data_IF_333180151803
#
_entry.id   IF_333180151803
#
_cell.length_a   1.000
_cell.length_b   1.000
_cell.length_c   1.000
_cell.angle_alpha   90.00
_cell.angle_beta   90.00
_cell.angle_gamma   90.00
#
_symmetry.space_group_name_H-M   'P 1'
#
loop_
_entity.id
_entity.type
_entity.pdbx_description
1 polymer ?
#
# COMPACT_ATOMS: atom_id res chain seq x y z
N UNK A 1 7.34 -18.58 -7.04
CA UNK A 1 7.64 -18.73 -6.10
C UNK A 1 7.28 -17.99 -4.80
N UNK A 2 7.37 -17.08 -4.91
CA UNK A 2 6.23 -15.70 -4.21
C UNK A 2 5.12 -15.97 -3.80
N UNK A 3 4.44 -16.14 -4.39
CA UNK A 3 2.76 -16.37 -4.44
C UNK A 3 2.62 -17.36 -3.74
N UNK A 4 3.43 -18.25 -3.93
CA UNK A 4 2.98 -19.68 -2.99
C UNK A 4 3.12 -18.56 -1.21
N UNK A 5 3.68 -18.26 -0.78
CA UNK A 5 3.85 -17.59 0.70
C UNK A 5 2.86 -16.84 0.64
N UNK A 6 1.85 -16.05 0.06
CA UNK A 6 0.84 -15.75 0.71
C UNK A 6 -0.80 -16.80 0.49
N UNK A 7 -0.05 -17.82 -0.11
CA UNK A 7 -1.11 -19.03 -0.36
C UNK A 7 -1.00 -20.14 0.89
N UNK A 8 0.50 -20.35 0.89
CA UNK A 8 0.69 -21.80 1.97
C UNK A 8 0.29 -21.20 3.37
N UNK A 9 0.35 -20.09 3.36
CA UNK A 9 0.48 -19.47 5.03
C UNK A 9 2.03 -19.21 5.55
N UNK A 10 3.03 -18.68 5.05
CA UNK A 10 4.08 -18.47 4.92
C UNK A 10 4.20 -16.94 5.53
N UNK A 11 3.36 -16.30 4.50
CA UNK A 11 2.86 -15.17 5.51
C UNK A 11 2.61 -14.73 6.48
N UNK A 12 1.63 -14.94 6.58
CA UNK A 12 0.84 -15.05 7.88
C UNK A 12 1.49 -15.73 9.41
N UNK A 13 2.75 -16.73 8.92
CA UNK A 13 3.51 -17.15 10.22
C UNK A 13 4.51 -16.12 10.70
N UNK A 14 5.06 -15.48 9.64
CA UNK A 14 5.98 -13.93 9.53
C UNK A 14 5.13 -13.02 10.02
N UNK A 15 4.29 -12.57 9.56
CA UNK A 15 3.24 -11.70 10.53
C UNK A 15 1.61 -11.62 10.67
N UNK A 16 1.73 -12.09 11.71
CA UNK A 16 -0.05 -12.78 12.57
C UNK A 16 -0.66 -11.83 12.66
N UNK A 17 -0.12 -10.52 12.74
CA UNK A 17 -1.23 -9.36 12.86
C UNK A 17 -1.99 -9.58 11.40
N UNK A 18 -1.45 -9.61 10.24
CA UNK A 18 -1.46 -8.77 8.74
C UNK A 18 -1.36 -7.37 8.65
N UNK A 19 -0.37 -6.84 9.42
CA UNK A 19 -0.43 -5.18 9.88
C UNK A 19 -1.66 -4.52 9.81
N UNK A 20 -2.56 -4.87 10.38
CA UNK A 20 -3.69 -4.61 11.14
C UNK A 20 -3.47 -3.12 11.80
N UNK A 21 -2.15 -3.02 12.77
CA UNK A 21 -2.16 -1.70 13.33
C UNK A 21 -1.35 -1.06 12.66
N UNK A 22 -1.17 -1.04 11.21
CA UNK A 22 -1.31 0.61 10.46
C UNK A 22 -2.49 0.35 10.09
N UNK A 23 -3.26 0.03 9.66
CA UNK A 23 -4.71 0.32 9.02
C UNK A 23 -5.38 1.54 8.65
N UNK A 24 -5.42 1.75 10.42
CA UNK A 24 -6.57 3.27 10.76
C UNK A 24 -5.21 4.35 10.23
N UNK A 25 -3.93 4.23 10.55
CA UNK A 25 -2.91 5.60 10.14
C UNK A 25 -2.86 5.43 7.92
N UNK A 26 -2.74 4.54 7.22
CA UNK A 26 -2.84 4.01 6.05
C UNK A 26 -4.56 4.88 5.59
N UNK A 27 -5.59 4.16 6.59
CA UNK A 27 -7.03 4.81 6.15
C UNK A 27 -6.61 6.24 6.33
N UNK A 28 -5.91 6.95 7.48
CA UNK A 28 -6.04 8.73 7.42
C UNK A 28 -5.10 8.83 6.21
N UNK A 29 -4.53 8.18 5.91
CA UNK A 29 -3.46 8.90 4.46
C UNK A 29 -4.58 9.26 3.01
N UNK A 30 -5.37 7.93 3.08
CA UNK A 30 -6.10 7.65 1.68
C UNK A 30 -7.46 9.18 2.04
N UNK A 31 -8.25 8.73 3.14
CA UNK A 31 -8.95 10.41 3.33
C UNK A 31 -8.40 11.74 3.17
N UNK A 32 -7.05 11.92 3.45
CA UNK A 32 -6.39 12.92 3.24
C UNK A 32 -5.95 13.13 1.86
N UNK A 33 -5.79 11.96 0.86
CA UNK A 33 -5.80 12.41 -0.34
C UNK A 33 -7.10 12.81 -1.42
N UNK A 34 -8.24 11.68 -0.93
CA UNK A 34 -9.63 11.87 -1.49
C UNK A 34 -9.81 13.17 -0.82
N UNK A 35 -9.76 14.11 0.48
CA UNK A 35 -10.16 15.52 0.84
C UNK A 35 -9.42 16.48 -0.06
N UNK A 36 -8.49 16.19 -0.45
CA UNK A 36 -7.47 17.04 -1.05
C UNK A 36 -7.73 17.50 -2.47
N UNK A 37 -8.44 16.36 -2.97
CA UNK A 37 -9.04 16.06 -4.61
C UNK A 37 -10.38 16.42 -4.46
N UNK A 38 -11.45 16.63 -3.93
CA UNK A 38 -12.62 16.89 -3.33
C UNK A 38 -13.39 15.10 -4.11
N UNK A 39 -12.67 14.26 -3.77
CA UNK A 39 -13.23 12.99 -4.74
C UNK A 39 -14.26 12.42 -3.55
N UNK A 40 -15.14 12.07 -4.25
CA UNK A 40 -16.46 11.25 -3.27
C UNK A 40 -16.60 9.81 -3.76
N UNK A 41 -15.58 8.92 -3.74
CA UNK A 41 -16.50 7.89 -4.34
C UNK A 41 -17.67 6.91 -4.22
N UNK A 42 -18.43 6.92 -5.16
CA UNK A 42 -19.33 5.37 -4.43
C UNK A 42 -19.00 4.21 -4.31
N UNK A 43 -18.05 4.21 -4.98
CA UNK A 43 -17.39 2.48 -4.93
C UNK A 43 -15.74 2.35 -4.47
N UNK A 44 -15.39 1.64 -3.62
CA UNK A 44 -14.03 1.65 -3.33
C UNK A 44 -13.56 0.24 -3.68
N UNK A 45 -12.40 0.15 -4.70
CA UNK A 45 -12.01 -1.31 -4.06
C UNK A 45 -10.73 -1.48 -3.99
N UNK A 46 -10.08 -2.61 -2.70
CA UNK A 46 -8.93 -2.92 -2.60
C UNK A 46 -8.68 -4.15 -3.21
N UNK A 47 -7.18 -4.10 -3.87
CA UNK A 47 -6.56 -5.15 -4.04
C UNK A 47 -5.32 -5.58 -3.03
N UNK A 48 -5.45 -6.57 -3.01
CA UNK A 48 -4.86 -7.34 -1.83
C UNK A 48 -4.71 -6.80 -0.71
N UNK A 49 -6.42 -6.66 -0.34
CA UNK A 49 -6.55 -6.09 0.85
C UNK A 49 -6.27 -6.60 2.45
N UNK A 50 -5.73 -7.73 2.21
CA UNK A 50 -5.23 -8.67 3.62
C UNK A 50 -6.55 -9.14 4.36
N UNK A 51 -6.23 -8.47 5.83
CA UNK A 51 -7.42 -8.51 6.50
C UNK A 51 -8.59 -7.48 6.34
N UNK A 52 -8.36 -6.71 5.69
CA UNK A 52 -9.86 -5.64 5.43
C UNK A 52 -10.41 -4.51 6.40
N UNK A 53 -8.66 -4.73 7.13
CA UNK A 53 -9.04 -3.16 8.09
C UNK A 53 -8.52 -1.72 7.62
N UNK A 54 -8.34 -1.56 6.12
CA UNK A 54 -8.16 -0.83 5.56
C UNK A 54 -9.05 0.15 5.12
N UNK A 55 -9.88 -0.93 4.23
CA UNK A 55 -11.56 -1.14 3.95
C UNK A 55 -12.46 -0.51 5.21
N UNK A 56 -12.44 -1.29 6.09
CA UNK A 56 -13.21 -0.78 7.62
C UNK A 56 -13.36 0.28 8.00
N UNK A 57 -11.92 0.87 8.25
CA UNK A 57 -11.85 1.75 8.51
C UNK A 57 -11.70 3.25 7.54
N UNK A 58 -11.96 3.15 6.55
CA UNK A 58 -12.55 3.69 5.43
C UNK A 58 -13.98 3.61 5.39
N UNK A 59 -15.10 2.42 5.85
CA UNK A 59 -16.42 2.80 5.77
C UNK A 59 -16.98 3.52 6.82
N UNK A 60 -16.17 3.80 8.18
CA UNK A 60 -16.49 4.59 8.69
C UNK A 60 -16.25 6.28 8.46
N UNK A 61 -15.85 6.77 7.18
CA UNK A 61 -15.52 7.87 6.92
C UNK A 61 -16.22 8.25 5.96
N UNK A 62 -16.84 7.40 4.98
CA UNK A 62 -17.35 7.08 3.40
C UNK A 62 -18.98 7.25 3.90
N UNK A 63 -19.49 8.26 2.69
CA UNK A 63 -20.91 8.34 2.68
C UNK A 63 -21.69 6.80 2.74
N UNK A 64 -22.93 6.88 3.38
CA UNK A 64 -23.75 5.03 3.77
C UNK A 64 -24.27 4.50 2.59
N UNK A 65 -24.12 5.11 1.23
CA UNK A 65 -24.20 4.85 -0.25
C UNK A 65 -22.69 4.31 -0.79
N UNK A 66 -21.81 4.34 -0.39
CA UNK A 66 -20.78 3.81 -0.46
C UNK A 66 -20.46 2.40 -0.32
N UNK A 67 -19.56 1.69 -1.46
CA UNK A 67 -19.80 0.67 -1.26
C UNK A 67 -18.08 0.06 -1.52
N UNK A 68 -17.71 -1.19 -0.80
CA UNK A 68 -16.58 -1.37 -0.29
C UNK A 68 -16.36 -2.58 -0.85
N UNK A 69 -15.22 -2.95 -1.64
CA UNK A 69 -14.73 -4.30 -2.43
C UNK A 69 -13.19 -4.04 -1.88
N UNK A 70 -12.85 -5.70 -1.27
CA UNK A 70 -11.52 -6.04 -0.74
C UNK A 70 -10.92 -7.83 -1.95
N UNK A 71 -10.43 -7.57 -2.61
CA UNK A 71 -10.03 -8.50 -3.23
C UNK A 71 -8.57 -9.04 -2.73
N UNK A 72 -8.48 -10.26 -2.45
CA UNK A 72 -7.51 -11.02 -2.08
C UNK A 72 -7.26 -12.20 -2.50
N UNK A 73 -5.88 -12.67 -2.61
CA UNK A 73 -5.97 -14.33 -3.59
C UNK A 73 -5.74 -15.00 -2.33
N UNK A 74 -5.23 -14.63 -1.67
CA UNK A 74 -4.80 -15.44 0.19
C UNK A 74 -6.33 -15.80 0.74
N UNK A 75 -6.85 -17.39 0.64
CA UNK A 75 -7.48 -17.95 1.77
C UNK A 75 -7.46 -17.42 3.39
N UNK A 76 -5.77 -17.48 3.46
CA UNK A 76 -5.62 -16.96 4.61
C UNK A 76 -6.69 -15.19 5.41
N UNK A 77 -5.66 -14.36 4.05
CA UNK A 77 -6.60 -12.98 3.94
C UNK A 77 -8.10 -13.12 3.89
N UNK A 78 -8.47 -14.04 3.85
CA UNK A 78 -10.09 -14.11 3.97
C UNK A 78 -10.39 -14.61 5.01
N UNK A 79 -10.19 -15.65 5.21
CA UNK A 79 -10.46 -15.37 6.64
C UNK A 79 -10.69 -14.62 7.80
N UNK A 80 -9.36 -13.67 7.86
CA UNK A 80 -9.49 -13.01 8.50
C UNK A 80 -10.38 -11.81 8.27
N UNK A 81 -10.69 -11.13 6.66
CA UNK A 81 -11.46 -10.36 6.55
C UNK A 81 -13.27 -10.65 6.18
N UNK A 82 -13.48 -11.89 6.07
CA UNK A 82 -14.97 -11.79 6.11
C UNK A 82 -15.72 -11.89 7.52
N UNK A 83 -15.04 -11.98 8.37
CA UNK A 83 -15.77 -11.64 9.50
C UNK A 83 -16.14 -10.24 10.03
N UNK A 84 -15.31 -9.43 9.07
CA UNK A 84 -15.72 -7.67 9.16
C UNK A 84 -17.00 -7.40 8.04
N UNK A 85 -17.45 -8.52 7.03
CA UNK A 85 -17.87 -7.92 6.15
C UNK A 85 -19.18 -7.55 6.13
N UNK A 86 -20.02 -6.79 5.61
CA UNK A 86 -21.91 -6.28 6.04
C UNK A 86 -22.55 -5.68 4.80
N UNK A 87 -23.46 -5.24 5.29
CA UNK A 87 -24.49 -4.52 3.78
C UNK A 87 -23.48 -3.78 2.62
N UNK A 88 -22.61 -3.17 2.68
CA UNK A 88 -21.81 -2.42 2.42
C UNK A 88 -20.00 -2.66 2.22
N UNK A 89 -19.84 -3.77 3.07
CA UNK A 89 -18.56 -4.21 2.76
C UNK A 89 -18.24 -5.30 2.63
N UNK A 90 -17.27 -5.47 0.98
CA UNK A 90 -18.03 -6.97 0.53
C UNK A 90 -16.52 -7.52 1.05
N UNK A 91 -16.12 -8.68 1.14
CA UNK A 91 -14.81 -9.28 0.55
C UNK A 91 -14.78 -10.43 -0.48
N UNK A 92 -14.14 -10.30 -1.46
CA UNK A 92 -13.89 -11.82 -2.00
C UNK A 92 -12.23 -12.37 -2.71
N UNK A 93 -12.33 -13.32 -2.80
CA UNK A 93 -11.00 -14.14 -3.00
C UNK A 93 -11.21 -14.60 -3.85
N UNK A 94 -10.64 -13.61 -4.95
CA UNK A 94 -10.17 -13.77 -6.39
C UNK A 94 -9.14 -12.62 -6.40
N UNK A 95 -8.15 -13.12 -7.79
CA UNK A 95 -7.85 -12.18 -8.37
C UNK A 95 -8.32 -11.51 -9.26
N UNK A 96 -8.91 -10.24 -8.75
CA UNK A 96 -9.70 -8.99 -9.73
C UNK A 96 -9.17 -9.07 -11.24
N UNK A 97 -8.02 -9.62 -11.50
CA UNK A 97 -7.96 -9.39 -13.18
C UNK A 97 -8.49 -10.05 -14.07
N UNK A 98 -8.99 -11.59 -13.34
CA UNK A 98 -9.74 -12.48 -14.19
C UNK A 98 -11.49 -11.91 -13.63
N UNK A 99 -11.81 -11.09 -13.02
CA UNK A 99 -13.10 -10.70 -12.88
C UNK A 99 -13.81 -9.84 -14.70
N UNK A 100 -14.42 -9.67 -14.94
CA UNK A 100 -15.00 -9.43 -15.77
C UNK A 100 -16.60 -8.35 -15.31
N UNK A 101 -16.52 -7.23 -15.87
CA UNK A 101 -17.39 -6.59 -15.66
C UNK A 101 -16.66 -5.33 -14.53
N UNK A 102 -16.27 -5.48 -14.01
CA UNK A 102 -15.82 -4.69 -12.60
C UNK A 102 -15.39 -3.69 -13.02
N UNK A 103 -15.37 -2.38 -12.22
CA UNK A 103 -15.16 -1.08 -12.47
C UNK A 103 -15.44 -0.30 -11.09
N UNK A 104 -14.53 0.46 -10.88
CA UNK A 104 -14.44 1.41 -9.65
C UNK A 104 -14.64 2.64 -9.21
N UNK A 105 -14.92 3.84 -8.87
CA UNK A 105 -14.54 5.29 -8.83
C UNK A 105 -12.92 5.32 -8.39
N UNK A 106 -12.98 4.25 -7.11
CA UNK A 106 -11.26 4.17 -6.73
C UNK A 106 -10.94 3.11 -6.37
N UNK A 107 -10.05 2.56 -6.85
CA UNK A 107 -8.92 1.29 -6.75
C UNK A 107 -7.54 2.25 -5.89
N UNK A 108 -7.88 1.13 -4.65
CA UNK A 108 -6.51 1.11 -4.01
C UNK A 108 -5.28 -0.10 -3.86
N UNK A 109 -4.45 0.22 -4.09
CA UNK A 109 -3.26 -0.94 -4.16
C UNK A 109 -2.35 -0.34 -2.41
N UNK A 110 -2.35 -0.60 -2.02
CA UNK A 110 -1.37 -0.90 -0.68
C UNK A 110 -0.20 -1.75 -0.43
N UNK A 111 0.72 -1.65 0.00
CA UNK A 111 1.76 -2.54 -1.03
C UNK A 111 1.88 -3.66 -1.16
N UNK A 112 1.41 -3.38 -2.67
CA UNK A 112 1.31 -4.68 -3.14
C UNK A 112 2.02 -4.71 -4.22
N UNK A 113 2.56 -3.73 -5.14
CA UNK A 113 3.05 -4.02 -6.50
C UNK A 113 4.41 -4.43 -5.93
N UNK A 114 5.58 -4.34 -5.16
CA UNK A 114 6.55 -4.35 -4.55
C UNK A 114 6.64 -6.01 -4.40
N UNK A 115 5.70 -6.69 -4.02
CA UNK A 115 5.83 -8.27 -4.17
C UNK A 115 5.28 -9.13 -5.27
N UNK A 116 4.98 -8.58 -6.85
CA UNK A 116 4.41 -8.82 -7.97
C UNK A 116 5.80 -9.25 -8.63
N UNK A 117 5.88 -10.36 -9.06
CA UNK A 117 7.26 -10.39 -10.47
C UNK A 117 7.19 -9.38 -11.56
N UNK A 118 5.72 -9.87 -12.10
CA UNK A 118 5.69 -8.45 -13.08
C UNK A 118 4.30 -7.95 -13.05
N UNK A 119 4.61 -6.66 -12.21
CA UNK A 119 3.97 -5.38 -11.45
C UNK A 119 3.51 -4.42 -12.51
N UNK A 120 4.29 -4.56 -13.83
CA UNK A 120 4.01 -3.88 -15.22
C UNK A 120 2.63 -4.21 -16.13
N UNK A 121 2.53 -5.79 -16.19
CA UNK A 121 1.27 -6.40 -16.69
C UNK A 121 -0.13 -6.25 -15.57
N UNK A 122 0.44 -6.88 -14.23
CA UNK A 122 -0.42 -6.35 -13.17
C UNK A 122 -1.12 -4.94 -13.49
N UNK A 123 -0.43 -3.74 -13.51
CA UNK A 123 -1.03 -2.17 -13.36
C UNK A 123 -1.79 -2.02 -14.50
N UNK A 124 -1.01 -2.65 -15.63
CA UNK A 124 -2.13 -2.18 -17.13
C UNK A 124 -3.45 -3.09 -17.04
N UNK A 125 -3.49 -3.98 -16.40
CA UNK A 125 -4.65 -5.04 -16.31
C UNK A 125 -5.75 -4.21 -15.28
N UNK A 126 -5.18 -3.45 -14.33
CA UNK A 126 -6.21 -2.63 -13.29
C UNK A 126 -6.33 -1.15 -13.78
N UNK A 127 -5.46 -0.51 -15.15
CA UNK A 127 -6.63 0.25 -15.89
C UNK A 127 -7.72 0.78 -16.04
N UNK A 128 -8.27 -0.16 -16.41
CA UNK A 128 -9.60 -0.05 -17.06
C UNK A 128 -10.74 -0.28 -16.17
N UNK A 129 -10.16 -0.58 -14.60
CA UNK A 129 -11.34 -1.05 -13.64
C UNK A 129 -11.14 -0.03 -12.87
N UNK A 130 -10.60 0.51 -13.06
CA UNK A 130 -11.15 2.15 -12.01
C UNK A 130 -11.07 3.90 -12.83
N UNK A 131 -11.36 4.17 -12.09
CA UNK A 131 -10.94 5.67 -12.86
C UNK A 131 -10.21 6.76 -11.97
N UNK A 132 -9.90 6.39 -10.79
CA UNK A 132 -8.69 6.80 -10.13
C UNK A 132 -8.13 5.69 -9.31
N UNK A 133 -7.12 5.42 -9.29
CA UNK A 133 -5.92 4.64 -8.49
C UNK A 133 -5.47 5.66 -7.40
N UNK A 134 -5.43 5.11 -6.25
CA UNK A 134 -4.32 5.30 -4.86
C UNK A 134 -3.27 4.25 -4.39
N UNK A 135 -2.26 4.57 -5.12
CA UNK A 135 -0.92 3.33 -4.65
C UNK A 135 -0.17 3.52 -3.60
N UNK A 136 0.06 3.29 -2.73
CA UNK A 136 0.78 3.38 -1.47
C UNK A 136 1.86 2.39 -1.82
N UNK A 137 3.49 2.84 -2.19
CA UNK A 137 4.18 2.24 -2.96
C UNK A 137 5.38 2.41 -1.80
N UNK A 138 6.28 1.53 -0.72
CA UNK A 138 7.29 1.76 -0.21
C UNK A 138 8.62 2.16 -1.36
N UNK A 139 9.40 2.76 -0.32
CA UNK A 139 10.94 3.46 -0.91
C UNK A 139 11.65 3.18 -0.80
N UNK A 140 12.24 1.44 -0.03
CA UNK A 140 13.26 0.52 0.25
C UNK A 140 14.11 1.25 -0.57
N UNK A 141 14.80 2.09 -1.48
CA UNK A 141 15.78 2.05 -1.86
C UNK A 141 15.96 3.59 -1.73
N UNK A 142 17.38 3.36 -1.00
CA UNK A 142 18.27 5.03 -0.31
C UNK A 142 19.24 4.37 -0.13
N UNK A 143 20.23 5.35 0.23
CA UNK A 143 21.72 5.35 0.62
C UNK A 143 22.17 4.99 1.94
N UNK A 144 21.12 4.69 2.86
CA UNK A 144 21.49 3.81 4.16
C UNK A 144 20.92 2.76 4.21
N UNK A 145 20.02 2.45 3.08
CA UNK A 145 19.86 0.76 2.83
C UNK A 145 20.84 0.31 1.60
N UNK A 146 21.41 0.78 1.20
CA UNK A 146 22.41 0.27 -0.35
C UNK A 146 24.13 0.23 1.16
N UNK A 147 24.12 1.25 1.98
CA UNK A 147 25.41 1.54 2.64
C UNK A 147 25.34 0.03 3.83
N UNK A 148 24.26 -0.64 3.40
CA UNK A 148 24.31 -1.39 4.68
C UNK A 148 24.03 -3.02 4.07
N UNK A 149 25.56 -3.64 4.33
CA UNK A 149 25.41 -5.02 3.70
C UNK A 149 24.12 -6.00 3.94
N UNK A 150 23.36 -5.75 4.31
CA UNK A 150 22.15 -6.69 4.77
C UNK A 150 20.92 -5.63 4.48
N UNK A 151 20.69 -4.56 4.18
CA UNK A 151 19.53 -3.59 4.09
C UNK A 151 18.46 -4.14 3.38
N UNK A 152 18.83 -4.21 2.23
CA UNK A 152 17.52 -4.57 0.97
C UNK A 152 17.23 -6.06 1.07
N UNK A 153 18.51 -6.94 1.59
CA UNK A 153 18.48 -8.46 2.26
C UNK A 153 17.34 -8.48 3.02
N UNK A 154 17.20 -7.74 4.19
CA UNK A 154 16.27 -7.80 5.19
C UNK A 154 15.14 -7.64 4.67
N UNK A 155 14.99 -7.10 3.92
CA UNK A 155 13.49 -6.05 3.68
C UNK A 155 12.84 -7.53 2.64
N UNK A 156 13.60 -8.00 1.58
CA UNK A 156 12.90 -8.98 1.07
C UNK A 156 12.79 -10.34 2.48
N UNK A 157 13.96 -10.86 3.10
CA UNK A 157 13.47 -11.80 3.70
C UNK A 157 12.13 -11.46 5.36
N UNK A 158 12.07 -10.29 5.55
CA UNK A 158 10.87 -9.95 6.38
C UNK A 158 9.95 -9.51 5.64
N UNK A 159 9.83 -9.30 4.42
CA UNK A 159 8.24 -8.72 3.98
C UNK A 159 8.30 -9.20 2.49
N UNK A 160 8.86 -9.95 1.70
CA UNK A 160 9.02 -10.20 0.80
C UNK A 160 8.92 -9.52 -0.31
N UNK A 161 9.60 -8.44 -0.30
CA UNK A 161 10.01 -6.83 -1.55
C UNK A 161 11.10 -7.82 -2.48
N UNK A 162 10.21 -7.94 -3.68
CA UNK A 162 11.44 -8.08 -4.75
C UNK A 162 11.70 -7.28 -5.71
N UNK A 163 10.66 -6.07 -5.13
CA UNK A 163 11.26 -4.82 -6.01
C UNK A 163 11.14 -3.75 -5.38
N UNK A 164 12.30 -2.55 -5.38
CA UNK A 164 12.44 -1.31 -4.40
C UNK A 164 12.59 -0.26 -5.49
N UNK A 165 12.00 0.77 -4.91
CA UNK A 165 11.86 2.01 -4.99
C UNK A 165 12.33 2.94 -4.74
N UNK A 166 12.73 4.28 -5.70
CA UNK A 166 12.77 5.22 -5.22
C UNK A 166 11.44 6.40 -5.49
N UNK A 167 11.24 7.46 -5.07
CA UNK A 167 10.02 8.19 -5.23
C UNK A 167 10.27 8.35 -7.16
N UNK A 168 11.14 9.19 -7.61
CA UNK A 168 11.20 9.27 -8.72
C UNK A 168 11.15 8.17 -9.98
N UNK A 169 11.71 7.03 -9.51
CA UNK A 169 11.36 6.00 -10.24
C UNK A 169 9.96 5.09 -10.19
N UNK A 170 9.10 5.25 -8.73
CA UNK A 170 7.62 4.51 -8.74
C UNK A 170 6.73 5.65 -9.74
N UNK A 171 7.27 7.13 -9.76
CA UNK A 171 6.01 7.81 -10.40
C UNK A 171 6.47 7.62 -11.51
N UNK A 172 7.51 7.56 -12.29
CA UNK A 172 7.94 7.40 -13.74
C UNK A 172 7.64 6.15 -14.12
N UNK A 173 7.23 5.24 -13.35
CA UNK A 173 6.77 3.73 -13.58
C UNK A 173 5.33 4.08 -13.76
N UNK A 174 4.51 4.10 -13.42
CA UNK A 174 3.42 4.96 -13.34
C UNK A 174 3.19 5.59 -14.88
N UNK A 175 3.76 6.30 -14.99
CA UNK A 175 3.89 7.65 -16.35
C UNK A 175 4.41 6.39 -17.20
N UNK A 176 5.33 5.36 -17.56
CA UNK A 176 5.40 4.63 -18.42
C UNK A 176 4.38 3.22 -18.86
N UNK A 177 3.90 3.26 -17.31
CA UNK A 177 2.51 2.62 -17.86
C UNK A 177 1.59 2.84 -18.78
N UNK A 178 1.23 4.33 -18.70
CA UNK A 178 0.33 5.23 -19.17
C UNK A 178 -0.97 5.84 -18.19
N UNK A 179 -0.26 6.05 -17.10
CA UNK A 179 -0.85 6.35 -15.69
C UNK A 179 -0.51 8.35 -15.90
N UNK A 180 -1.94 8.80 -15.92
CA UNK A 180 -1.81 10.16 -15.33
C UNK A 180 -1.65 9.94 -13.50
N UNK A 181 -0.08 10.70 -12.99
CA UNK A 181 0.11 10.78 -12.08
C UNK A 181 -0.50 12.27 -11.27
N UNK A 182 -1.54 12.74 -10.40
CA UNK A 182 -2.47 13.60 -10.25
C UNK A 182 -1.99 14.67 -9.54
N UNK A 183 -1.87 13.72 -7.79
CA UNK A 183 -0.79 14.09 -7.01
C UNK A 183 -0.32 13.13 -6.00
N UNK A 184 1.39 13.58 -5.49
CA UNK A 184 1.53 12.54 -4.17
C UNK A 184 1.61 12.71 -2.84
N UNK A 185 2.25 12.38 -2.18
CA UNK A 185 2.92 12.76 -0.85
C UNK A 185 3.80 11.61 -0.18
N UNK A 186 4.90 11.90 0.70
CA UNK A 186 5.80 10.90 1.22
C UNK A 186 4.71 10.58 2.49
N UNK A 187 4.22 9.34 2.81
CA UNK A 187 3.87 8.57 3.82
C UNK A 187 5.38 8.26 4.86
N UNK A 188 5.70 9.07 6.54
CA UNK A 188 6.61 8.76 7.04
C UNK A 188 6.03 7.32 8.50
N UNK A 189 5.74 6.50 7.63
CA UNK A 189 5.57 4.86 8.42
C UNK A 189 6.92 5.45 9.72
N UNK A 190 8.12 5.53 9.53
CA UNK A 190 9.36 5.24 10.76
C UNK A 190 8.93 6.17 11.44
N UNK A 191 8.09 7.64 11.35
CA UNK A 191 8.14 8.88 12.07
C UNK A 191 7.07 9.11 12.64
N UNK A 192 6.24 8.82 12.23
CA UNK A 192 4.25 8.68 12.42
C UNK A 192 4.08 7.38 13.27
N UNK A 193 4.69 6.12 13.39
CA UNK A 193 4.18 5.42 13.69
C UNK A 193 5.17 4.84 14.89
N UNK A 194 4.73 4.43 15.88
CA UNK A 194 5.55 3.96 17.21
C UNK A 194 6.35 2.82 16.91
N UNK A 195 7.39 2.71 17.14
CA UNK A 195 8.37 1.53 17.39
C UNK A 195 8.59 0.63 18.55
N UNK A 196 8.54 -0.43 18.70
CA UNK A 196 8.58 -1.52 19.41
C UNK A 196 10.61 -1.70 20.37
N UNK A 197 10.83 -0.99 19.01
CA UNK A 197 12.65 -1.00 19.91
C UNK A 197 13.17 0.28 20.12
N UNK A 198 13.74 0.40 21.71
CA UNK A 198 13.90 1.63 21.68
C UNK A 198 15.36 2.43 21.34
N UNK A 199 15.63 1.75 20.62
CA UNK A 199 17.18 2.14 19.49
C UNK A 199 16.60 3.24 18.57
N UNK A 200 15.16 2.78 17.75
CA UNK A 200 15.16 3.59 16.86
C UNK A 200 14.19 4.82 17.23
N UNK A 201 13.65 4.92 18.43
CA UNK A 201 13.22 6.63 18.58
C UNK A 201 14.22 7.27 18.42
N UNK A 202 15.86 6.70 18.90
CA UNK A 202 16.83 8.14 18.59
C UNK A 202 16.97 8.54 17.39
N UNK A 203 17.03 7.61 16.26
CA UNK A 203 17.09 7.73 14.81
C UNK A 203 15.89 8.35 14.11
N UNK A 204 14.83 7.90 14.39
CA UNK A 204 13.11 9.03 14.47
C UNK A 204 13.73 10.37 14.23
N UNK A 205 14.74 11.23 14.80
CA UNK A 205 14.58 12.61 15.03
C UNK A 205 15.43 13.19 14.19
N UNK A 206 16.94 12.56 13.71
CA UNK A 206 17.28 13.00 12.50
C UNK A 206 16.49 12.73 11.31
N UNK A 207 15.35 12.02 11.17
CA UNK A 207 14.92 12.23 9.97
C UNK A 207 13.31 12.99 9.40
N UNK A 208 13.07 12.72 11.15
CA UNK A 208 11.95 13.83 11.16
C UNK A 208 12.38 15.32 11.06
N UNK A 209 13.65 16.17 12.04
CA UNK A 209 14.58 17.13 11.03
C UNK A 209 14.64 17.32 9.73
N UNK A 210 15.45 16.14 8.95
CA UNK A 210 16.06 15.89 7.71
C UNK A 210 14.51 16.16 6.86
N UNK A 211 13.56 15.43 7.12
CA UNK A 211 11.78 15.42 6.66
C UNK A 211 11.05 16.88 6.47
N UNK A 212 11.75 17.48 7.56
CA UNK A 212 10.77 19.15 7.77
C UNK A 212 11.59 19.59 6.53
N UNK A 213 13.00 19.82 6.58
CA UNK A 213 13.86 20.39 5.82
C UNK A 213 14.05 20.53 4.05
N UNK A 214 13.89 19.07 3.98
CA UNK A 214 13.78 18.44 2.53
C UNK A 214 13.73 17.28 2.81
N UNK A 215 12.19 16.57 2.36
CA UNK A 215 11.57 15.43 2.43
C UNK A 215 12.31 14.39 1.17
N UNK A 216 12.58 15.15 -0.09
CA UNK A 216 13.23 13.70 -0.65
C UNK A 216 14.68 14.17 0.05
N UNK A 217 15.61 14.72 0.32
CA UNK A 217 16.67 14.05 0.72
C UNK A 217 16.55 13.15 1.70
N UNK A 218 15.67 13.56 2.68
CA UNK A 218 15.33 12.46 3.78
C UNK A 218 15.09 11.33 2.90
N UNK A 219 13.97 11.08 2.27
CA UNK A 219 13.61 9.74 1.54
C UNK A 219 14.63 9.21 0.93
N UNK A 220 15.79 10.04 0.38
CA UNK A 220 16.64 9.26 -0.62
C UNK A 220 17.81 8.70 -0.04
N UNK A 221 17.89 9.40 1.64
CA UNK A 221 19.46 9.70 1.80
C UNK A 221 19.21 8.21 3.43
N UNK A 222 18.20 8.82 4.27
CA UNK A 222 17.44 7.85 5.49
C UNK A 222 16.72 6.44 5.03
N UNK A 223 15.91 6.64 3.80
CA UNK A 223 14.68 5.78 3.76
C UNK A 223 13.57 5.11 4.81
N UNK A 224 12.79 4.51 4.85
CA UNK A 224 11.89 4.84 6.02
C UNK A 224 10.50 5.63 5.61
N UNK A 225 10.62 5.46 4.50
CA UNK A 225 9.32 6.40 3.58
C UNK A 225 8.80 5.91 2.83
N UNK A 226 7.01 5.99 2.24
CA UNK A 226 6.50 5.45 1.20
C UNK A 226 5.99 6.36 0.71
N UNK A 227 5.79 6.19 -0.70
CA UNK A 227 4.92 7.14 -1.55
C UNK A 227 3.26 6.66 -1.73
N UNK A 228 2.19 8.13 -1.22
CA UNK A 228 1.03 8.01 -1.49
C UNK A 228 0.96 8.37 -3.07
N UNK A 229 0.42 8.05 -3.98
CA UNK A 229 0.44 8.57 -5.41
C UNK A 229 -1.48 8.12 -5.72
N UNK A 230 -1.81 9.50 -6.24
CA UNK A 230 -3.44 9.66 -6.95
C UNK A 230 -2.87 9.22 -8.07
N UNK A 231 -3.53 8.52 -8.91
CA UNK A 231 -3.27 8.59 -10.26
C UNK A 231 -4.42 8.11 -11.49
N UNK A 232 -4.71 8.03 -12.52
CA UNK A 232 -6.07 7.87 -13.31
C UNK A 232 -5.39 6.74 -14.39
#
# INVERSE_FOLDING_TARGET
>A
MLEKMYVDGGYLEKNPGWHVEESAWKAQQIDRMLKRHHLEPATICEVGCGAGEVLKRLQDKMDDSCELWGYDISPQALELCAPKANERLHFKLADIRQEQDVFTDLLLLMDVIEHLEDYFSFLRALQPKSHYKILHIPLDLSAQTVLRHRGLLHVREAYGHIHYFTKELALRMLQDIGYEVLDYFYTARSIDLPTELPGRRVLGLPRKLLFTINQDLAAHVLGGFSLLALAK
#
